data_IF_968066363225
#
_entry.id   IF_968066363225
#
_cell.length_a   1.000
_cell.length_b   1.000
_cell.length_c   1.000
_cell.angle_alpha   90.00
_cell.angle_beta   90.00
_cell.angle_gamma   90.00
#
_symmetry.space_group_name_H-M   'P 1'
#
loop_
_entity.id
_entity.type
_entity.pdbx_description
1 polymer ?
#
# COMPACT_ATOMS: atom_id res chain seq x y z
N UNK A 1 21.97 1.15 -5.95
CA UNK A 1 21.28 2.31 -5.65
C UNK A 1 20.02 1.42 -4.76
N UNK A 2 19.80 1.39 -3.58
CA UNK A 2 18.57 0.92 -2.66
C UNK A 2 17.40 2.47 -2.86
N UNK A 3 16.17 1.99 -3.96
CA UNK A 3 14.98 2.71 -3.93
C UNK A 3 15.31 3.32 -2.65
N UNK A 4 15.40 4.38 -2.09
CA UNK A 4 14.80 4.82 -1.29
C UNK A 4 13.09 5.59 -1.30
N UNK A 5 12.62 4.74 -2.37
CA UNK A 5 11.28 4.96 -2.59
C UNK A 5 10.86 3.98 -1.99
N UNK A 6 9.12 4.34 -1.75
CA UNK A 6 7.77 3.05 -0.98
C UNK A 6 7.41 2.21 -1.92
N UNK A 7 6.99 1.51 -1.69
CA UNK A 7 6.25 0.69 -2.88
C UNK A 7 5.25 1.53 -3.54
N UNK A 8 3.86 2.04 -2.94
CA UNK A 8 3.58 3.09 -3.61
C UNK A 8 4.09 3.77 -5.50
N UNK A 9 4.97 4.84 -4.79
CA UNK A 9 5.81 5.10 -5.64
C UNK A 9 6.53 4.71 -6.48
N UNK A 10 7.28 3.36 -6.17
CA UNK A 10 7.51 2.45 -7.18
C UNK A 10 6.50 1.70 -8.28
N UNK A 11 5.81 1.41 -7.59
CA UNK A 11 4.36 1.08 -8.74
C UNK A 11 4.16 1.88 -9.51
N UNK A 12 3.97 3.08 -9.00
CA UNK A 12 3.74 4.34 -10.55
C UNK A 12 4.90 5.07 -10.97
N UNK A 13 5.91 4.37 -10.83
CA UNK A 13 7.22 4.54 -11.48
C UNK A 13 7.83 6.62 -11.47
N UNK A 14 7.03 6.99 -10.28
CA UNK A 14 7.03 8.42 -9.87
C UNK A 14 8.53 8.13 -8.21
N UNK A 15 9.13 10.08 -8.37
CA UNK A 15 9.64 10.03 -7.12
C UNK A 15 8.85 9.79 -5.88
N UNK A 16 9.67 9.30 -4.75
CA UNK A 16 8.96 9.16 -3.28
C UNK A 16 9.77 10.91 -2.70
N UNK A 17 8.55 11.72 -2.12
CA UNK A 17 9.27 12.75 -1.54
C UNK A 17 9.35 12.07 -0.35
N UNK A 18 10.21 13.35 0.64
CA UNK A 18 10.48 12.72 1.70
C UNK A 18 9.41 13.02 2.90
N UNK A 19 7.98 13.77 2.71
CA UNK A 19 6.79 13.41 3.41
C UNK A 19 5.97 12.77 2.78
N UNK A 20 6.56 11.94 1.87
CA UNK A 20 5.30 10.67 1.21
C UNK A 20 4.59 9.92 2.44
N UNK A 21 3.32 10.33 2.63
CA UNK A 21 2.03 9.61 3.47
C UNK A 21 2.13 7.99 3.43
N UNK A 22 2.30 7.28 2.40
CA UNK A 22 2.44 5.96 2.01
C UNK A 22 3.71 5.87 2.78
N UNK A 23 5.00 6.06 2.84
CA UNK A 23 6.37 5.58 2.88
C UNK A 23 6.43 4.79 4.31
N UNK A 24 5.80 5.19 4.88
CA UNK A 24 5.98 3.96 6.69
C UNK A 24 4.98 3.06 6.98
N UNK A 25 3.59 2.97 5.60
CA UNK A 25 3.19 2.27 5.58
C UNK A 25 3.54 0.85 4.62
N UNK A 26 4.18 1.57 3.54
CA UNK A 26 4.32 0.71 1.91
C UNK A 26 5.77 0.72 1.74
N UNK A 27 6.66 -0.02 2.47
CA UNK A 27 7.98 -0.20 2.19
C UNK A 27 8.35 -1.13 1.56
N UNK A 28 9.67 -0.38 0.67
CA UNK A 28 9.74 -0.95 -0.85
C UNK A 28 10.09 -2.58 -0.43
N UNK A 29 10.60 -3.25 0.64
CA UNK A 29 10.52 -4.76 0.88
C UNK A 29 9.66 -4.96 0.48
N UNK A 30 8.26 -4.90 1.00
CA UNK A 30 7.02 -5.55 0.82
C UNK A 30 6.18 -4.64 -0.27
N UNK A 31 6.07 -5.26 -1.17
CA UNK A 31 5.48 -4.40 -3.02
C UNK A 31 4.08 -5.06 -2.66
N UNK A 32 3.75 -5.98 -2.54
CA UNK A 32 2.49 -6.80 -2.62
C UNK A 32 1.64 -6.03 -1.92
N UNK A 33 2.07 -5.62 -0.61
CA UNK A 33 1.24 -4.75 0.72
C UNK A 33 0.32 -4.31 -0.64
N UNK A 34 0.91 -3.42 -0.96
CA UNK A 34 0.21 -2.57 -1.63
C UNK A 34 -0.12 -3.41 -3.13
N UNK A 35 0.28 -3.83 -3.90
CA UNK A 35 -0.16 -4.45 -4.62
C UNK A 35 -1.60 -5.06 -4.47
N UNK A 36 -2.09 -6.02 -3.25
CA UNK A 36 -3.75 -6.25 -3.07
C UNK A 36 -4.02 -5.22 -2.81
N UNK A 37 -3.43 -4.11 -1.79
CA UNK A 37 -4.73 -3.33 -1.06
C UNK A 37 -5.28 -2.43 -2.91
N UNK A 38 -4.11 -1.85 -3.29
CA UNK A 38 -4.20 -1.17 -4.45
C UNK A 38 -5.43 -1.60 -6.04
N UNK A 39 -5.31 -3.25 -6.00
CA UNK A 39 -6.40 -3.70 -6.43
C UNK A 39 -7.55 -3.69 -6.19
N UNK A 40 -8.15 -3.68 -5.03
CA UNK A 40 -9.75 -3.41 -4.42
C UNK A 40 -10.09 -1.97 -4.17
N UNK A 41 -9.46 -1.20 -3.37
CA UNK A 41 -9.12 0.24 -2.93
C UNK A 41 -9.06 1.01 -3.99
N UNK A 42 -7.87 1.45 -4.71
CA UNK A 42 -7.27 1.70 -5.76
C UNK A 42 -6.01 2.64 -4.82
N UNK A 43 -5.36 3.54 -5.22
CA UNK A 43 -4.62 4.64 -4.80
C UNK A 43 -4.81 5.75 -4.12
N UNK A 44 -5.66 5.97 -4.96
CA UNK A 44 -6.63 7.71 -4.45
C UNK A 44 -7.24 7.34 -3.65
N UNK A 45 -8.10 6.28 -2.78
CA UNK A 45 -8.75 5.71 -2.02
C UNK A 45 -7.97 5.09 -0.84
N UNK A 46 -7.23 4.88 -0.83
CA UNK A 46 -6.00 4.40 -0.04
C UNK A 46 -5.45 5.97 0.58
N UNK A 47 -5.04 6.56 -0.32
CA UNK A 47 -4.78 8.04 -0.07
C UNK A 47 -6.00 9.07 1.09
N UNK A 48 -6.85 9.16 0.54
CA UNK A 48 -8.06 9.73 1.47
C UNK A 48 -8.21 9.03 2.63
N UNK A 49 -8.12 7.62 2.32
CA UNK A 49 -8.41 6.78 4.16
C UNK A 49 -7.63 7.34 5.18
N UNK A 50 -5.49 7.63 4.60
CA UNK A 50 -4.54 7.66 5.01
C UNK A 50 -4.78 9.40 5.44
N UNK A 51 -5.17 10.59 4.40
CA UNK A 51 -5.56 11.50 4.87
C UNK A 51 -6.33 11.93 6.28
N UNK A 52 -7.62 11.09 5.85
CA UNK A 52 -8.89 11.12 7.34
C UNK A 52 -8.53 10.39 8.32
N UNK A 53 -7.86 9.63 8.32
CA UNK A 53 -7.16 8.93 9.68
C UNK A 53 -6.82 9.38 11.00
N UNK A 54 -6.36 9.68 11.79
CA UNK A 54 -5.54 9.92 12.77
C UNK A 54 -4.63 9.11 12.65
N UNK A 55 -3.20 9.97 13.04
CA UNK A 55 -1.82 9.33 12.33
C UNK A 55 -1.43 7.50 13.29
N UNK A 56 -1.80 7.90 14.27
CA UNK A 56 -1.70 6.44 15.40
C UNK A 56 -2.62 5.56 14.93
N UNK A 57 -3.60 5.71 14.13
CA UNK A 57 -4.44 4.46 13.83
C UNK A 57 -4.39 4.10 12.55
N UNK A 58 -3.70 4.72 11.44
CA UNK A 58 -3.02 4.69 9.66
C UNK A 58 -3.29 3.38 9.65
N UNK A 59 -1.63 3.16 10.39
CA UNK A 59 -0.97 1.43 10.35
C UNK A 59 -1.82 0.63 11.07
N UNK A 60 -2.65 0.96 12.11
CA UNK A 60 -3.43 -0.79 12.33
C UNK A 60 -4.99 -0.53 11.20
N UNK A 61 -5.18 0.44 10.52
CA UNK A 61 -6.11 0.35 9.33
C UNK A 61 -5.60 -0.14 8.19
N UNK A 62 -4.00 0.15 7.46
CA UNK A 62 -3.50 -0.37 6.30
C UNK A 62 -3.71 -2.11 7.16
N UNK A 63 -2.99 -2.12 7.92
CA UNK A 63 -3.01 -3.76 8.43
C UNK A 63 -3.86 -4.59 8.52
N UNK A 64 -5.13 -4.20 8.74
CA UNK A 64 -6.26 -4.32 8.86
C UNK A 64 -6.85 -4.53 7.45
N UNK A 65 -6.90 -3.71 6.85
CA UNK A 65 -6.89 -3.14 5.33
C UNK A 65 -6.23 -5.24 4.63
N UNK A 66 -4.38 -5.24 4.31
CA UNK A 66 -4.02 -6.24 4.10
C UNK A 66 -4.83 -7.30 4.67
N UNK A 67 -4.76 -7.48 6.22
CA UNK A 67 -4.98 -8.64 6.66
C UNK A 67 -6.59 -9.17 6.05
N UNK A 68 -7.68 -8.30 5.76
CA UNK A 68 -8.70 -8.53 5.60
C UNK A 68 -9.05 -8.79 3.97
N UNK A 69 -8.26 -8.51 3.26
CA UNK A 69 -7.95 -8.36 2.00
C UNK A 69 -6.94 -9.89 1.86
N UNK A 70 -6.49 -10.33 2.34
CA UNK A 70 -5.91 -11.20 2.22
C UNK A 70 -6.31 -12.71 2.65
N UNK A 71 -7.44 -12.09 3.35
CA UNK A 71 -8.36 -13.37 3.42
C UNK A 71 -9.56 -13.68 2.66
N UNK A 72 -9.94 -12.95 2.21
CA UNK A 72 -10.78 -12.08 0.93
C UNK A 72 -9.99 -12.62 0.35
N UNK A 73 -9.09 -12.71 -0.42
CA UNK A 73 -8.31 -12.87 -1.98
C UNK A 73 -7.38 -14.39 -1.61
N UNK A 74 -7.35 -15.17 -0.86
CA UNK A 74 -7.01 -16.16 -1.51
C UNK A 74 -7.67 -17.27 -2.69
N UNK A 75 -8.73 -16.33 -3.11
CA UNK A 75 -9.38 -17.17 -4.17
C UNK A 75 -8.80 -16.54 -5.92
N UNK A 76 -7.93 -15.38 -5.15
CA UNK A 76 -8.18 -14.18 -6.91
C UNK A 76 -6.48 -14.02 -6.98
N UNK A 77 -5.95 -13.73 -5.95
CA UNK A 77 -4.27 -13.17 -5.85
C UNK A 77 -3.16 -14.03 -6.35
N UNK A 78 -3.07 -15.35 -6.94
CA UNK A 78 -2.32 -16.51 -6.93
C UNK A 78 -2.05 -16.59 -8.49
N UNK A 79 -2.48 -15.52 -9.25
CA UNK A 79 -2.57 -15.39 -10.97
C UNK A 79 -1.80 -14.02 -11.50
N UNK A 80 -1.64 -12.83 -10.73
CA UNK A 80 -1.34 -11.75 -11.77
C UNK A 80 -0.39 -10.96 -11.31
N UNK A 81 0.81 -11.32 -11.97
CA UNK A 81 2.30 -10.70 -12.29
C UNK A 81 2.49 -10.81 -13.29
N UNK A 82 2.04 -9.43 -14.05
CA UNK A 82 2.52 -8.67 -15.13
C UNK A 82 2.76 -7.06 -14.75
#
# INVERSE_FOLDING_TARGET
MSSNRCAVCKYFRRRCPSNCIFSPYFPPNNPQRFTCVHRIYGASNIGKMLEELAVEDRAIAVETCIMRLSVEYRIRCMGVQD
#
